data_IF_580951573303
#
_entry.id   IF_580951573303
#
_cell.length_a   1.000
_cell.length_b   1.000
_cell.length_c   1.000
_cell.angle_alpha   90.00
_cell.angle_beta   90.00
_cell.angle_gamma   90.00
#
_symmetry.space_group_name_H-M   'P 1'
#
loop_
_entity.id
_entity.type
_entity.pdbx_description
1 polymer ?
#
# COMPACT_ATOMS: atom_id res chain seq x y z
N UNK A 1 -2.42 -54.41 13.06
CA UNK A 1 -0.92 -54.27 12.63
C UNK A 1 -1.66 -53.37 11.02
N UNK A 2 -2.73 -53.78 10.51
CA UNK A 2 -2.91 -53.63 8.66
C UNK A 2 -3.40 -52.15 9.14
N UNK A 3 -4.35 -51.98 9.91
CA UNK A 3 -5.22 -50.78 10.13
C UNK A 3 -4.15 -49.53 11.18
N UNK A 4 -3.08 -49.68 11.70
CA UNK A 4 -2.54 -48.42 12.12
C UNK A 4 -1.37 -48.06 10.84
N UNK A 5 -0.74 -48.92 10.29
CA UNK A 5 -0.09 -48.84 8.89
C UNK A 5 -0.83 -47.55 8.03
N UNK A 6 -2.31 -48.43 8.53
CA UNK A 6 -2.42 -47.19 6.82
C UNK A 6 -3.14 -45.76 7.66
N UNK A 7 -3.41 -45.73 9.03
CA UNK A 7 -3.24 -44.50 9.97
C UNK A 7 -2.04 -43.65 9.59
N UNK A 8 -0.98 -44.57 10.21
CA UNK A 8 0.23 -43.74 10.03
C UNK A 8 0.75 -42.85 8.28
N UNK A 9 0.20 -44.27 7.55
CA UNK A 9 0.27 -43.45 5.64
C UNK A 9 -0.67 -42.26 5.64
N UNK A 10 -1.55 -42.17 6.17
CA UNK A 10 -3.01 -41.05 6.42
C UNK A 10 -2.30 -39.71 6.72
N UNK A 11 -1.41 -39.98 7.97
CA UNK A 11 -0.56 -38.77 8.68
C UNK A 11 0.46 -38.36 7.84
N UNK A 12 1.27 -39.27 7.22
CA UNK A 12 1.94 -38.84 6.20
C UNK A 12 1.98 -38.02 5.46
N UNK A 13 0.99 -38.31 4.28
CA UNK A 13 0.29 -38.00 3.47
C UNK A 13 -0.42 -36.53 3.79
N UNK A 14 -0.73 -36.35 4.82
CA UNK A 14 -1.31 -34.70 5.58
C UNK A 14 -0.13 -34.00 5.36
N UNK A 15 1.01 -34.36 5.98
CA UNK A 15 2.23 -33.58 6.18
C UNK A 15 3.18 -33.48 4.89
N UNK A 16 2.78 -33.88 3.80
CA UNK A 16 2.73 -33.39 2.39
C UNK A 16 2.21 -32.71 1.74
N UNK A 17 1.67 -32.08 1.99
CA UNK A 17 0.69 -31.40 1.37
C UNK A 17 1.10 -29.38 1.43
N UNK A 18 1.92 -28.84 0.47
CA UNK A 18 2.91 -28.32 0.47
C UNK A 18 2.77 -26.81 -0.04
N UNK A 19 3.07 -26.03 1.18
CA UNK A 19 3.14 -25.01 1.44
C UNK A 19 3.44 -24.85 -0.01
N UNK A 20 2.59 -23.71 -0.63
CA UNK A 20 3.05 -23.06 -2.24
C UNK A 20 3.53 -21.44 -1.40
N UNK A 21 4.80 -21.38 -1.57
CA UNK A 21 4.98 -19.74 -1.26
C UNK A 21 4.68 -18.92 -2.99
N UNK A 22 3.74 -17.67 -2.29
CA UNK A 22 3.40 -16.71 -2.77
C UNK A 22 4.48 -16.44 -3.95
N UNK A 23 4.65 -16.51 -5.56
CA UNK A 23 5.15 -16.04 -6.34
C UNK A 23 5.27 -14.16 -5.73
N UNK A 24 6.54 -14.04 -5.66
CA UNK A 24 7.05 -12.56 -5.49
C UNK A 24 7.59 -12.21 -6.41
N UNK A 25 6.81 -11.35 -7.23
CA UNK A 25 7.36 -10.45 -8.98
C UNK A 25 8.18 -9.74 -8.25
N UNK A 26 9.21 -9.54 -9.04
CA UNK A 26 10.92 -8.67 -8.93
C UNK A 26 10.55 -7.43 -9.18
N UNK A 27 9.87 -6.66 -9.01
CA UNK A 27 9.21 -5.16 -9.11
C UNK A 27 10.20 -4.78 -7.44
N UNK A 28 10.57 -3.72 -7.60
CA UNK A 28 11.16 -3.33 -6.69
C UNK A 28 10.58 -2.68 -5.35
N UNK A 29 9.24 -2.95 -5.29
CA UNK A 29 8.06 -3.12 -4.53
C UNK A 29 7.24 -4.04 -4.87
N UNK A 30 6.71 -4.39 -3.88
CA UNK A 30 5.51 -5.55 -3.88
C UNK A 30 4.38 -4.58 -4.04
N UNK A 31 3.34 -5.46 -4.83
CA UNK A 31 2.06 -5.28 -5.40
C UNK A 31 0.94 -4.49 -3.97
N UNK A 32 1.40 -5.30 -2.68
CA UNK A 32 0.26 -4.89 -1.60
C UNK A 32 1.05 -3.26 -1.17
N UNK A 33 2.44 -3.29 -1.24
CA UNK A 33 2.92 -1.80 -1.11
C UNK A 33 2.36 -1.20 -1.88
N UNK A 34 2.40 -1.01 -2.89
CA UNK A 34 2.23 -0.15 -4.12
C UNK A 34 0.39 0.02 -4.10
N UNK A 35 -0.07 -0.82 -3.74
CA UNK A 35 -1.78 -0.75 -3.38
C UNK A 35 -2.20 0.03 -2.23
N UNK A 36 -1.51 -0.32 -1.18
CA UNK A 36 -1.44 0.85 0.04
C UNK A 36 -0.92 1.99 0.11
N UNK A 37 -0.60 2.43 -0.96
CA UNK A 37 0.37 4.16 -1.58
C UNK A 37 -0.57 4.38 -2.24
N UNK A 38 -1.38 3.84 -3.49
CA UNK A 38 -2.75 4.17 -4.59
C UNK A 38 -3.45 4.44 -3.45
N UNK A 39 -3.83 4.04 -2.36
CA UNK A 39 -5.40 3.98 -1.67
C UNK A 39 -5.14 5.46 -0.89
N UNK A 40 -3.92 5.37 -0.13
CA UNK A 40 -3.83 6.23 0.49
C UNK A 40 -3.54 7.94 -0.22
N UNK A 41 -2.97 7.91 -0.85
CA UNK A 41 -2.67 9.11 -2.45
C UNK A 41 -4.73 9.29 -2.87
N UNK A 42 -5.34 8.42 -2.74
CA UNK A 42 -6.46 8.35 -3.47
C UNK A 42 -7.40 9.01 -2.22
N UNK A 43 -7.29 8.35 -0.83
CA UNK A 43 -7.92 9.06 0.35
C UNK A 43 -7.30 10.60 0.22
N UNK A 44 -6.09 10.82 0.20
CA UNK A 44 -5.91 12.51 0.77
C UNK A 44 -6.63 13.65 -0.37
N UNK A 45 -6.46 13.03 -1.51
CA UNK A 45 -6.86 13.80 -2.73
C UNK A 45 -8.53 13.85 -2.69
N UNK A 46 -9.43 12.92 -2.07
CA UNK A 46 -10.34 12.81 -2.41
C UNK A 46 -11.12 13.80 -1.16
N UNK A 47 -10.76 13.93 -0.22
CA UNK A 47 -10.83 15.02 0.96
C UNK A 47 -10.12 16.58 0.94
N UNK A 48 -9.22 16.83 -0.46
CA UNK A 48 -8.74 17.84 -0.55
C UNK A 48 -9.93 19.34 -0.70
N UNK A 49 -10.79 18.92 -1.42
CA UNK A 49 -12.36 20.01 -1.37
C UNK A 49 -11.98 20.99 -2.87
N UNK A 50 -11.69 20.30 -3.79
CA UNK A 50 -11.26 20.66 -4.50
C UNK A 50 -12.46 20.98 -5.70
N UNK A 51 -13.62 20.00 -5.22
CA UNK A 51 -14.87 20.72 -6.10
C UNK A 51 -15.20 22.05 -6.09
N UNK A 52 -14.98 22.91 -5.47
CA UNK A 52 -15.30 24.41 -5.16
C UNK A 52 -14.83 25.34 -6.47
N UNK A 53 -13.82 24.67 -6.83
CA UNK A 53 -13.03 25.12 -8.42
C UNK A 53 -13.84 24.65 -9.86
N UNK A 54 -15.18 24.35 -9.30
CA UNK A 54 -15.56 23.34 -10.83
C UNK A 54 -15.61 24.24 -11.95
N UNK A 55 -15.03 24.13 -13.22
CA UNK A 55 -15.19 25.10 -14.36
C UNK A 55 -13.92 26.04 -14.88
N UNK A 56 -13.14 26.50 -13.46
CA UNK A 56 -12.08 26.91 -13.92
C UNK A 56 -10.77 25.91 -14.49
N UNK A 57 -9.84 27.35 -14.61
CA UNK A 57 -8.86 27.33 -15.56
C UNK A 57 -7.64 27.14 -14.84
N UNK A 58 -7.14 25.28 -14.56
CA UNK A 58 -5.95 25.74 -13.37
C UNK A 58 -4.78 24.84 -13.93
N UNK A 59 -4.15 25.41 -12.84
CA UNK A 59 -2.55 25.41 -13.16
C UNK A 59 -2.01 25.02 -12.11
N UNK A 60 -1.76 23.87 -11.62
CA UNK A 60 -0.74 23.05 -11.16
C UNK A 60 0.60 23.44 -10.70
N UNK A 61 1.53 24.44 -9.61
CA UNK A 61 2.43 24.37 -9.87
C UNK A 61 3.54 23.54 -8.29
N UNK A 62 3.70 21.91 -8.80
CA UNK A 62 4.15 21.16 -8.18
C UNK A 62 5.70 20.95 -7.76
N UNK A 63 6.30 22.37 -7.85
CA UNK A 63 7.81 22.91 -7.31
C UNK A 63 7.72 22.30 -5.56
N UNK A 64 6.85 22.07 -4.95
CA UNK A 64 6.73 21.85 -3.49
C UNK A 64 6.04 20.14 -3.21
N UNK A 65 6.11 19.81 -4.49
CA UNK A 65 5.82 18.13 -4.07
C UNK A 65 6.75 17.84 -4.20
N UNK A 66 7.35 17.37 -3.05
CA UNK A 66 8.72 16.59 -2.72
C UNK A 66 9.07 15.85 -3.48
N UNK A 67 10.68 14.68 -4.20
CA UNK A 67 11.08 13.86 -4.70
C UNK A 67 10.16 12.54 -4.09
N UNK A 68 9.26 12.52 -3.99
CA UNK A 68 8.32 10.80 -3.66
C UNK A 68 8.47 9.75 -4.77
N UNK A 69 8.63 8.70 -4.52
CA UNK A 69 8.45 7.72 -6.02
C UNK A 69 7.33 7.38 -6.30
N UNK A 70 6.13 7.95 -5.50
CA UNK A 70 5.11 8.05 -6.51
C UNK A 70 4.35 9.48 -6.95
N UNK A 71 5.59 10.85 -7.10
CA UNK A 71 4.85 11.64 -7.39
C UNK A 71 4.28 11.77 -8.96
N UNK A 72 4.32 11.12 -10.27
CA UNK A 72 3.61 11.28 -10.85
C UNK A 72 2.71 10.96 -10.87
N UNK A 73 1.74 9.86 -9.82
CA UNK A 73 1.30 9.25 -9.65
C UNK A 73 -0.11 10.35 -8.71
N UNK A 74 0.60 10.98 -7.96
CA UNK A 74 0.17 12.19 -7.23
C UNK A 74 -0.44 13.28 -8.09
N UNK A 75 0.64 13.72 -9.17
CA UNK A 75 -0.06 14.68 -10.20
C UNK A 75 -1.00 13.98 -11.12
N UNK A 76 -0.75 12.69 -11.81
CA UNK A 76 -2.25 12.54 -12.68
C UNK A 76 -3.13 12.40 -11.65
N UNK A 77 -3.49 11.89 -10.07
CA UNK A 77 -5.00 11.84 -8.99
C UNK A 77 -5.13 13.01 -9.65
N UNK A 78 -4.45 14.23 -8.93
CA UNK A 78 -4.82 15.66 -8.62
C UNK A 78 -5.29 16.18 -9.98
N UNK A 79 -4.68 16.24 -11.35
CA UNK A 79 -5.41 16.54 -12.64
C UNK A 79 -6.51 15.03 -12.53
N UNK A 80 -7.06 14.47 -12.67
CA UNK A 80 -8.48 13.34 -12.59
C UNK A 80 -9.48 14.06 -11.95
N UNK A 81 -9.04 14.44 -10.16
CA UNK A 81 -10.03 15.17 -9.40
C UNK A 81 -10.72 15.98 -10.25
N UNK A 82 -9.75 17.41 -10.63
CA UNK A 82 -10.03 18.48 -10.99
C UNK A 82 -10.75 18.52 -12.34
N UNK A 83 -10.30 17.53 -13.08
CA UNK A 83 -11.38 16.70 -14.56
C UNK A 83 -12.41 16.31 -14.25
N UNK A 84 -12.74 15.67 -13.38
CA UNK A 84 -13.89 15.44 -13.04
C UNK A 84 -14.91 16.57 -12.50
N UNK A 85 -14.27 17.15 -12.16
CA UNK A 85 -15.41 18.74 -11.99
C UNK A 85 -15.65 19.65 -12.56
N UNK A 86 -15.20 19.10 -14.30
CA UNK A 86 -14.73 20.04 -15.55
C UNK A 86 -14.39 21.45 -15.47
N UNK A 87 -13.18 21.24 -14.62
CA UNK A 87 -12.17 22.21 -14.88
C UNK A 87 -10.71 21.76 -15.75
N UNK A 88 -10.70 23.12 -16.35
CA UNK A 88 -10.06 22.94 -17.85
C UNK A 88 -8.26 23.00 -17.02
N UNK A 89 -7.58 21.80 -17.43
CA UNK A 89 -5.95 22.05 -17.05
C UNK A 89 -5.29 22.61 -17.59
N UNK A 90 -4.59 23.83 -17.69
CA UNK A 90 -3.24 24.30 -18.65
C UNK A 90 -1.88 24.39 -18.26
N UNK A 91 -1.16 24.78 -19.11
CA UNK A 91 0.37 24.31 -19.05
C UNK A 91 1.13 25.50 -18.88
N UNK A 92 0.17 26.84 -18.64
CA UNK A 92 1.20 27.92 -18.45
C UNK A 92 0.43 28.73 -17.07
N UNK A 93 0.51 29.20 -16.34
CA UNK A 93 0.14 30.10 -15.16
C UNK A 93 -0.93 31.23 -15.67
N UNK A 94 -0.40 31.61 -16.58
CA UNK A 94 -0.53 32.97 -17.28
C UNK A 94 -2.69 32.45 -17.93
N UNK A 95 -2.58 31.50 -18.56
CA UNK A 95 -3.69 30.90 -18.94
C UNK A 95 -4.86 30.62 -18.06
N UNK A 96 -4.45 30.68 -16.82
CA UNK A 96 -5.23 30.08 -15.52
C UNK A 96 -6.11 30.70 -14.70
N UNK A 97 -7.00 30.65 -14.51
CA UNK A 97 -7.63 31.21 -13.11
C UNK A 97 -7.41 31.09 -12.15
N UNK A 98 -7.06 29.80 -11.96
CA UNK A 98 -6.57 29.82 -10.35
C UNK A 98 -5.24 28.60 -9.96
N UNK A 99 -3.98 28.89 -9.53
CA UNK A 99 -2.93 28.22 -9.37
C UNK A 99 -3.12 27.41 -7.99
N UNK A 100 -3.14 25.82 -8.41
CA UNK A 100 -2.89 25.13 -7.39
C UNK A 100 -1.58 24.51 -6.98
N UNK A 101 -1.26 24.52 -5.46
CA UNK A 101 -0.07 24.16 -5.41
C UNK A 101 0.35 23.08 -3.85
N UNK A 102 0.13 22.22 -4.20
CA UNK A 102 0.19 20.87 -3.54
C UNK A 102 1.76 20.53 -2.95
N UNK A 103 1.36 20.65 -1.30
CA UNK A 103 2.18 20.57 -0.52
C UNK A 103 2.81 19.03 0.48
N UNK A 104 3.49 18.37 -0.26
CA UNK A 104 3.40 16.75 0.20
C UNK A 104 4.33 16.65 1.37
N UNK A 105 3.83 16.10 2.69
CA UNK A 105 4.77 16.27 3.81
C UNK A 105 5.47 14.97 4.19
N UNK A 106 4.80 13.98 3.92
CA UNK A 106 4.62 12.37 4.19
C UNK A 106 3.85 11.67 3.17
N UNK A 107 4.47 10.52 2.67
CA UNK A 107 4.18 9.41 1.87
C UNK A 107 5.13 8.42 1.96
N UNK A 108 4.71 7.89 2.71
CA UNK A 108 5.93 6.65 3.19
C UNK A 108 4.58 5.13 3.17
N UNK A 109 5.37 4.21 3.50
CA UNK A 109 5.49 2.64 3.73
C UNK A 109 5.82 2.39 5.18
N UNK A 110 5.18 2.04 6.05
CA UNK A 110 6.02 1.45 7.25
C UNK A 110 5.54 -0.08 7.17
N UNK A 111 6.91 -1.17 7.96
CA UNK A 111 5.74 -2.39 8.44
C UNK A 111 6.32 -2.85 9.72
N UNK A 112 5.27 -3.52 10.36
CA UNK A 112 6.25 -4.48 11.50
C UNK A 112 6.12 -5.70 11.90
N UNK A 113 7.05 -6.86 12.68
CA UNK A 113 6.51 -7.68 12.43
C UNK A 113 6.86 -8.23 14.11
N UNK A 114 5.48 -8.74 14.25
CA UNK A 114 5.82 -9.14 15.61
C UNK A 114 5.75 -10.67 16.04
N UNK A 115 6.73 -11.65 17.03
CA UNK A 115 6.54 -12.86 17.15
C UNK A 115 6.69 -13.15 18.19
N UNK A 116 5.55 -13.72 18.84
CA UNK A 116 5.73 -15.39 19.90
C UNK A 116 5.51 -16.71 19.34
N UNK A 117 6.64 -17.40 19.57
CA UNK A 117 7.51 -18.99 19.24
C UNK A 117 8.70 -18.86 18.55
N UNK A 118 9.49 -19.59 18.50
CA UNK A 118 10.62 -20.22 17.80
C UNK A 118 10.63 -19.19 16.82
N UNK A 119 12.00 -18.54 16.31
CA UNK A 119 12.61 -17.61 15.41
C UNK A 119 13.39 -19.09 14.66
N UNK A 120 13.28 -18.60 13.37
CA UNK A 120 14.11 -19.26 12.69
C UNK A 120 15.68 -19.51 12.89
N UNK A 121 15.85 -21.18 12.93
CA UNK A 121 17.70 -21.49 13.62
C UNK A 121 18.27 -22.13 12.46
N UNK A 122 19.42 -21.22 12.23
CA UNK A 122 20.51 -22.05 11.49
C UNK A 122 21.21 -22.91 12.20
N UNK A 123 21.36 -24.41 11.60
CA UNK A 123 21.97 -25.30 12.37
C UNK A 123 22.62 -26.01 11.29
N UNK A 124 24.41 -25.37 11.81
CA UNK A 124 25.34 -25.52 11.13
C UNK A 124 25.19 -27.18 10.91
N UNK A 125 25.75 -27.58 9.87
CA UNK A 125 25.92 -29.59 10.15
C UNK A 125 27.58 -29.57 9.63
N UNK A 126 27.96 -30.11 10.71
CA UNK A 126 29.81 -30.44 10.93
C UNK A 126 30.11 -31.19 9.55
N UNK A 127 31.28 -30.94 9.07
CA UNK A 127 31.71 -31.40 7.84
C UNK A 127 31.48 -31.18 6.27
N UNK A 128 30.23 -30.18 6.28
CA UNK A 128 29.78 -29.90 5.12
C UNK A 128 28.98 -28.09 5.18
N UNK A 129 29.34 -27.94 3.81
CA UNK A 129 28.81 -26.20 4.24
C UNK A 129 27.39 -25.78 4.08
N UNK A 130 27.13 -27.30 4.11
CA UNK A 130 25.06 -26.88 4.51
C UNK A 130 24.88 -26.13 5.74
N UNK A 131 24.08 -24.92 5.20
CA UNK A 131 23.50 -24.51 6.85
C UNK A 131 21.79 -25.13 6.66
N UNK A 132 21.45 -26.34 7.06
CA UNK A 132 19.96 -26.32 7.63
C UNK A 132 19.43 -25.49 8.34
N UNK A 133 18.57 -25.00 8.17
CA UNK A 133 17.38 -23.80 8.78
C UNK A 133 16.12 -24.56 9.20
N UNK A 134 15.93 -24.87 10.59
CA UNK A 134 14.74 -24.57 11.26
C UNK A 134 13.76 -23.86 10.85
N UNK A 135 12.80 -23.97 10.44
CA UNK A 135 11.98 -22.95 10.38
C UNK A 135 11.46 -22.59 11.49
N UNK A 136 10.78 -21.35 11.09
CA UNK A 136 9.65 -20.34 12.39
C UNK A 136 8.65 -21.36 12.80
N UNK A 137 8.21 -21.80 14.35
CA UNK A 137 6.77 -22.03 14.18
C UNK A 137 6.25 -21.23 15.50
N UNK A 138 5.59 -20.61 14.67
CA UNK A 138 4.62 -19.38 15.28
C UNK A 138 3.87 -19.77 16.33
N UNK A 139 3.62 -19.23 17.87
CA UNK A 139 2.32 -19.02 18.30
C UNK A 139 1.91 -18.04 18.08
N UNK A 140 2.20 -16.80 18.43
CA UNK A 140 1.52 -15.90 17.59
C UNK A 140 2.60 -15.06 16.55
N UNK A 141 1.89 -14.75 15.29
CA UNK A 141 2.90 -13.96 14.37
C UNK A 141 1.80 -13.07 13.65
N UNK A 142 2.09 -11.52 13.86
CA UNK A 142 1.87 -10.90 13.76
C UNK A 142 2.81 -9.65 12.52
N UNK A 143 2.08 -9.56 11.50
CA UNK A 143 3.01 -8.68 10.19
C UNK A 143 1.98 -7.75 9.82
N UNK A 144 2.25 -6.55 10.01
CA UNK A 144 1.52 -5.14 9.68
C UNK A 144 2.65 -4.37 8.69
N UNK A 145 1.70 -3.99 7.61
CA UNK A 145 2.05 -3.10 6.36
C UNK A 145 1.21 -1.91 6.63
N UNK A 146 1.51 -0.88 6.82
CA UNK A 146 0.53 0.68 6.32
C UNK A 146 1.70 1.09 6.04
N UNK A 147 0.16 2.49 4.98
CA UNK A 147 0.78 3.33 4.51
C UNK A 147 0.58 4.54 4.94
N UNK A 148 1.19 5.97 4.99
CA UNK A 148 0.56 7.21 5.49
C UNK A 148 0.95 8.40 4.63
N UNK A 149 0.28 8.68 4.59
CA UNK A 149 0.25 10.14 3.67
C UNK A 149 -0.59 11.40 4.19
N UNK A 150 -0.50 12.88 4.17
CA UNK A 150 -0.07 13.85 4.84
C UNK A 150 0.55 14.89 3.45
N UNK A 151 -0.72 15.87 2.98
CA UNK A 151 -0.60 17.01 2.46
C UNK A 151 -1.37 17.65 2.09
N UNK A 152 -1.16 18.70 1.96
CA UNK A 152 -1.92 20.25 1.88
C UNK A 152 -1.88 21.33 0.51
N UNK A 153 -2.62 22.10 0.31
CA UNK A 153 -2.83 22.82 -0.61
C UNK A 153 -2.64 24.11 0.14
N UNK A 154 -1.62 24.74 -0.97
CA UNK A 154 -2.08 26.53 -1.12
C UNK A 154 -3.47 26.95 -2.25
N UNK A 155 -3.82 28.08 -2.19
CA UNK A 155 -4.67 28.07 -3.94
C UNK A 155 -4.54 29.03 -3.75
N UNK A 156 -3.92 29.87 -5.24
CA UNK A 156 -3.59 31.25 -5.48
C UNK A 156 -4.49 32.24 -6.70
N UNK A 157 -4.61 32.83 -6.85
CA UNK A 157 -5.36 33.39 -8.01
C UNK A 157 -4.13 33.55 -9.20
N UNK A 158 -4.00 33.16 -9.87
CA UNK A 158 -3.03 32.71 -10.85
C UNK A 158 -2.55 33.84 -11.09
N UNK A 159 -3.54 34.98 -11.41
CA UNK A 159 -2.88 36.79 -12.04
C UNK A 159 -2.06 37.32 -11.38
N UNK A 160 -2.67 37.56 -9.93
CA UNK A 160 -2.39 38.52 -8.70
C UNK A 160 -1.23 37.37 -8.24
N UNK A 161 -1.24 35.97 -7.74
CA UNK A 161 -0.43 35.27 -6.88
C UNK A 161 -1.15 35.51 -5.52
N UNK A 162 -2.37 36.58 -5.40
CA UNK A 162 -3.22 36.58 -3.94
C UNK A 162 -3.39 34.91 -3.65
N UNK A 163 -2.97 34.82 -2.38
CA UNK A 163 -3.70 33.67 -1.34
C UNK A 163 -4.70 33.86 -1.53
N UNK A 164 -5.78 32.92 -1.75
CA UNK A 164 -7.40 33.04 -2.00
C UNK A 164 -7.82 31.65 -0.81
N UNK A 165 -6.80 30.64 -0.97
CA UNK A 165 -6.87 29.64 0.21
C UNK A 165 -5.91 28.73 0.75
N UNK A 166 -6.04 28.63 1.90
CA UNK A 166 -5.31 27.49 2.26
C UNK A 166 -5.86 26.20 2.91
N UNK A 167 -5.94 25.29 2.26
CA UNK A 167 -6.13 24.11 2.69
C UNK A 167 -5.21 23.13 3.63
N UNK A 168 -5.80 22.87 4.40
CA UNK A 168 -4.75 22.76 6.05
C UNK A 168 -4.37 20.76 5.74
N UNK A 169 -3.05 19.95 6.29
CA UNK A 169 -2.84 19.38 5.91
C UNK A 169 -3.92 18.20 6.14
N UNK A 170 -3.96 16.89 4.99
CA UNK A 170 -4.95 16.02 5.30
C UNK A 170 -4.34 14.88 5.14
N UNK A 171 -4.84 13.92 6.55
CA UNK A 171 -4.05 13.04 6.90
C UNK A 171 -4.84 11.35 5.94
N UNK A 172 -3.98 10.46 5.61
CA UNK A 172 -4.73 9.43 5.14
C UNK A 172 -3.43 8.23 5.48
N UNK A 173 -4.22 7.33 5.68
CA UNK A 173 -3.57 5.93 5.94
C UNK A 173 -4.05 4.95 4.96
N UNK A 174 -3.72 3.58 4.44
CA UNK A 174 -4.05 2.69 4.00
C UNK A 174 -3.58 1.36 4.64
N UNK A 175 -4.03 0.35 5.40
CA UNK A 175 -3.47 -0.40 6.15
C UNK A 175 -3.52 -2.24 5.84
N UNK A 176 -2.56 -3.12 6.18
CA UNK A 176 -3.21 -4.41 5.68
C UNK A 176 -2.47 -5.57 7.12
N UNK A 177 -2.72 -6.16 7.54
CA UNK A 177 -2.62 -7.18 8.70
C UNK A 177 -3.05 -8.58 8.60
N UNK A 178 -1.45 -9.13 8.59
CA UNK A 178 -1.33 -10.47 8.66
C UNK A 178 -1.37 -11.24 9.89
N UNK A 179 -2.42 -12.28 10.59
CA UNK A 179 -1.82 -12.54 11.88
C UNK A 179 -1.94 -14.58 11.47
N UNK A 180 -1.20 -14.93 12.30
CA UNK A 180 -0.91 -16.43 12.81
C UNK A 180 -1.19 -16.60 14.15
N UNK A 181 -1.83 -16.94 14.03
CA UNK A 181 -2.75 -17.77 15.58
C UNK A 181 -2.73 -19.20 15.34
N UNK A 182 -1.83 -19.53 16.65
CA UNK A 182 -1.75 -21.22 16.69
C UNK A 182 -1.95 -21.58 15.18
N UNK A 183 -0.66 -21.03 14.25
CA UNK A 183 -0.74 -21.89 12.93
C UNK A 183 -1.61 -21.27 12.15
N UNK A 184 -2.96 -20.82 12.23
CA UNK A 184 -4.15 -20.64 11.54
C UNK A 184 -3.74 -19.21 11.23
N UNK A 185 -3.79 -18.73 9.67
CA UNK A 185 -3.37 -17.37 9.43
C UNK A 185 -5.02 -16.98 8.82
N UNK A 186 -4.71 -15.31 9.50
CA UNK A 186 -5.96 -14.29 9.59
C UNK A 186 -5.16 -13.25 8.87
N UNK A 187 -6.22 -13.04 7.81
CA UNK A 187 -6.10 -11.23 7.10
C UNK A 187 -6.89 -10.19 7.52
N UNK A 188 -6.66 -8.94 7.82
CA UNK A 188 -7.28 -7.57 7.88
C UNK A 188 -6.87 -6.57 6.83
N UNK A 189 -7.75 -5.95 6.21
CA UNK A 189 -7.00 -4.79 4.81
C UNK A 189 -8.61 -3.74 5.41
N UNK A 190 -8.29 -2.67 4.96
CA UNK A 190 -8.99 -1.62 5.12
C UNK A 190 -9.70 -1.69 3.09
N UNK A 191 -9.04 -2.00 2.27
CA UNK A 191 -9.05 -1.55 0.66
C UNK A 191 -9.49 -2.94 0.82
N UNK A 192 -10.30 -2.91 -0.66
CA UNK A 192 -10.50 -4.15 -1.57
C UNK A 192 -9.64 -4.41 -2.82
N UNK A 193 -9.56 -5.46 -2.91
CA UNK A 193 -8.58 -5.94 -4.32
C UNK A 193 -9.45 -6.68 -4.97
N UNK A 194 -10.62 -6.81 -5.18
CA UNK A 194 -12.00 -7.66 -5.71
C UNK A 194 -11.87 -7.69 -6.93
N UNK A 195 -11.00 -6.94 -7.95
CA UNK A 195 -11.14 -7.03 -9.46
C UNK A 195 -9.87 -7.74 -9.44
N UNK A 196 -8.65 -8.12 -9.15
CA UNK A 196 -7.80 -9.08 -8.72
C UNK A 196 -7.96 -10.55 -8.70
N UNK A 197 -9.00 -10.90 -7.99
CA UNK A 197 -9.34 -12.09 -7.18
C UNK A 197 -10.22 -12.61 -8.67
N UNK A 198 -10.69 -12.30 -9.89
CA UNK A 198 -11.63 -12.87 -10.70
C UNK A 198 -10.69 -14.11 -11.55
N UNK A 199 -9.57 -14.18 -11.00
CA UNK A 199 -9.08 -15.43 -11.24
C UNK A 199 -8.08 -16.17 -10.80
N UNK A 200 -8.17 -16.15 -9.15
CA UNK A 200 -7.27 -16.78 -8.51
C UNK A 200 -7.98 -17.69 -7.39
N UNK A 201 -7.97 -18.97 -7.49
CA UNK A 201 -8.04 -19.18 -5.93
C UNK A 201 -7.99 -18.70 -4.80
N UNK A 202 -8.43 -17.94 -4.19
CA UNK A 202 -7.94 -17.40 -2.60
C UNK A 202 -8.61 -18.28 -1.94
N UNK A 203 -8.53 -19.35 -0.91
CA UNK A 203 -9.07 -19.52 0.09
C UNK A 203 -9.14 -19.10 1.09
N UNK A 204 -9.86 -17.74 1.18
CA UNK A 204 -10.63 -17.05 2.72
C UNK A 204 -10.91 -17.87 3.40
N UNK A 205 -9.94 -18.35 4.57
CA UNK A 205 -10.23 -18.67 5.90
C UNK A 205 -10.54 -17.47 6.58
#
# INVERSE_FOLDING_TARGET
MKRAILFAAMAVSLLVTGCSAPWVTNTARSAVEQYLLAMTIERMTDHAGLEKYKGKKIFFDYGYLAPQTDKDYVKGRLEMIVSKNNCLIVAKQADADVMIQPLCGVLATDHDTFLIGTPPLPVPVPYCDLNIVIPEIPIFKRYNRRAYGRMAFNVFDAKTRKCLETIPFVNASAYQNNWIVLLIPFKSRDFSMDDAHKYGYEFDF
#
